data_IF_306655942952
#
_entry.id   IF_306655942952
#
_cell.length_a   1.000
_cell.length_b   1.000
_cell.length_c   1.000
_cell.angle_alpha   90.00
_cell.angle_beta   90.00
_cell.angle_gamma   90.00
#
_symmetry.space_group_name_H-M   'P 1'
#
loop_
_entity.id
_entity.type
_entity.pdbx_description
1 polymer ?
#
# COMPACT_ATOMS: atom_id res chain seq x y z
N UNK A 1 -30.33 -7.00 -4.85
CA UNK A 1 -28.61 -7.87 -4.41
C UNK A 1 -27.57 -7.13 -5.23
N UNK A 2 -27.75 -6.37 -6.37
CA UNK A 2 -26.37 -6.44 -7.00
C UNK A 2 -26.56 -4.60 -6.72
N UNK A 3 -27.22 -3.96 -6.44
CA UNK A 3 -27.58 -2.69 -6.67
C UNK A 3 -26.51 -2.34 -4.47
N UNK A 4 -27.20 -3.49 -3.43
CA UNK A 4 -26.43 -3.07 -2.15
C UNK A 4 -24.90 -3.52 -1.97
N UNK A 5 -24.41 -4.66 -2.63
CA UNK A 5 -23.11 -5.04 -3.00
C UNK A 5 -22.19 -3.99 -3.42
N UNK A 6 -22.91 -3.09 -4.43
CA UNK A 6 -22.08 -2.24 -4.94
C UNK A 6 -21.91 -1.10 -4.05
N UNK A 7 -22.85 -1.11 -3.39
CA UNK A 7 -22.52 0.62 -2.67
C UNK A 7 -21.46 -0.14 -1.37
N UNK A 8 -22.36 -1.80 -1.29
CA UNK A 8 -21.15 -2.11 -0.20
C UNK A 8 -19.64 -2.12 -0.60
N UNK A 9 -19.40 -2.44 -1.41
CA UNK A 9 -17.54 -2.83 -1.84
C UNK A 9 -17.15 -1.31 -2.73
N UNK A 10 -17.98 -0.30 -2.79
CA UNK A 10 -18.04 1.73 -2.96
C UNK A 10 -17.55 2.26 -1.65
N UNK A 11 -17.93 1.78 -0.54
CA UNK A 11 -17.88 2.41 0.72
C UNK A 11 -16.80 1.63 1.27
N UNK A 12 -16.55 0.53 1.16
CA UNK A 12 -15.35 -0.50 1.14
C UNK A 12 -13.96 0.25 0.53
N UNK A 13 -14.39 0.40 -0.53
CA UNK A 13 -12.94 0.89 -1.51
C UNK A 13 -12.49 2.91 -1.05
N UNK A 14 -13.53 3.33 -0.79
CA UNK A 14 -13.54 5.08 -0.53
C UNK A 14 -13.07 5.13 1.32
N UNK A 15 -13.60 4.03 2.08
CA UNK A 15 -12.92 3.73 3.26
C UNK A 15 -11.13 4.09 3.20
N UNK A 16 -10.63 2.65 2.69
CA UNK A 16 -9.00 2.30 2.54
C UNK A 16 -9.07 3.88 1.78
N UNK A 17 -9.20 4.33 0.94
CA UNK A 17 -8.55 5.62 0.14
C UNK A 17 -8.43 6.77 1.47
N UNK A 18 -9.69 6.92 1.97
CA UNK A 18 -9.78 7.76 3.47
C UNK A 18 -8.60 7.44 4.39
N UNK A 19 -8.53 6.22 5.06
CA UNK A 19 -7.24 5.81 5.86
C UNK A 19 -6.08 6.40 5.29
N UNK A 20 -5.88 5.80 4.21
CA UNK A 20 -4.67 6.28 2.95
C UNK A 20 -4.40 7.94 3.35
N UNK A 21 -5.19 9.18 3.33
CA UNK A 21 -5.18 10.08 3.12
C UNK A 21 -5.23 11.24 4.03
N UNK A 22 -5.57 10.60 5.52
CA UNK A 22 -5.77 10.93 7.09
C UNK A 22 -4.27 11.15 7.36
N UNK A 23 -3.55 10.39 6.75
CA UNK A 23 -2.18 10.56 7.14
C UNK A 23 -1.15 11.70 5.84
N UNK A 24 -0.17 12.39 6.47
CA UNK A 24 0.38 13.05 5.71
C UNK A 24 1.16 12.73 4.54
N UNK A 25 1.12 12.76 3.00
CA UNK A 25 1.10 12.15 2.00
C UNK A 25 2.48 12.83 1.51
N UNK A 26 4.29 12.33 2.10
CA UNK A 26 5.18 12.08 1.68
C UNK A 26 5.55 11.95 0.65
N UNK A 27 6.49 12.38 -0.37
CA UNK A 27 6.89 12.05 -1.55
C UNK A 27 7.90 10.37 -1.09
N UNK A 28 7.98 10.11 -0.46
CA UNK A 28 8.54 8.78 0.48
C UNK A 28 7.51 7.58 0.46
N UNK A 29 6.55 8.38 1.59
CA UNK A 29 5.41 7.17 0.71
C UNK A 29 4.56 7.04 -0.30
N UNK A 30 4.41 8.17 -1.02
CA UNK A 30 4.38 7.90 -2.27
C UNK A 30 4.49 6.85 -3.17
N UNK A 31 6.25 6.88 -3.03
CA UNK A 31 6.92 5.84 -3.35
C UNK A 31 6.68 4.37 -2.98
N UNK A 32 6.29 4.12 -1.87
CA UNK A 32 6.36 2.88 -0.84
C UNK A 32 4.77 2.40 -1.59
N UNK A 33 3.70 3.45 -1.81
CA UNK A 33 2.53 3.07 -2.09
C UNK A 33 2.52 2.56 -3.65
N UNK A 34 3.06 3.90 -4.50
CA UNK A 34 2.42 3.16 -5.83
C UNK A 34 3.52 2.04 -6.40
N UNK A 35 4.93 2.02 -5.84
CA UNK A 35 5.23 0.79 -5.93
C UNK A 35 4.70 -0.57 -5.34
N UNK A 36 4.42 -0.43 -4.12
CA UNK A 36 2.75 -1.73 -3.68
C UNK A 36 2.10 -1.99 -4.43
N UNK A 37 1.43 -1.37 -4.62
CA UNK A 37 0.38 -1.49 -5.97
C UNK A 37 0.43 -1.58 -6.90
N UNK A 38 1.57 -1.06 -7.86
CA UNK A 38 2.00 -1.17 -8.68
C UNK A 38 2.72 -2.80 -9.25
N UNK A 39 3.41 -3.86 -8.06
CA UNK A 39 3.49 -5.22 -7.99
C UNK A 39 2.26 -5.81 -7.69
N UNK A 40 1.40 -5.21 -6.72
CA UNK A 40 -0.03 -6.40 -7.00
C UNK A 40 -1.30 -6.24 -7.97
N UNK A 41 -1.03 -5.23 -8.53
CA UNK A 41 -2.29 -5.05 -9.91
C UNK A 41 -1.02 -5.57 -10.81
N UNK A 42 0.28 -5.74 -11.06
CA UNK A 42 1.02 -6.15 -12.06
C UNK A 42 0.95 -7.79 -11.95
N UNK A 43 0.74 -8.40 -11.16
CA UNK A 43 0.94 -9.92 -10.65
C UNK A 43 -0.52 -10.08 -10.80
N UNK A 44 -1.89 -9.86 -11.18
CA UNK A 44 -3.25 -9.68 -11.40
C UNK A 44 -3.17 -9.62 -13.26
N UNK A 45 -2.58 -8.98 -13.36
CA UNK A 45 -2.30 -8.48 -15.07
C UNK A 45 -2.17 -9.54 -15.68
N UNK A 46 -0.70 -10.37 -14.93
CA UNK A 46 0.23 -10.67 -15.38
C UNK A 46 0.42 -12.42 -14.84
N UNK A 47 -0.73 -13.34 -14.44
CA UNK A 47 -0.79 -14.74 -13.62
C UNK A 47 0.26 -15.56 -13.91
N UNK A 48 0.76 -15.55 -15.30
CA UNK A 48 1.29 -16.51 -15.93
C UNK A 48 3.29 -16.10 -15.54
N UNK A 49 3.21 -15.51 -15.18
CA UNK A 49 4.99 -14.53 -14.38
C UNK A 49 5.06 -15.26 -12.83
N UNK A 50 3.74 -16.13 -12.61
CA UNK A 50 4.15 -16.66 -11.16
C UNK A 50 4.23 -18.12 -11.33
N UNK A 51 3.68 -18.51 -12.27
CA UNK A 51 3.84 -20.30 -12.21
C UNK A 51 5.17 -21.09 -12.50
N UNK A 52 5.99 -20.36 -12.16
CA UNK A 52 7.34 -20.75 -12.33
C UNK A 52 8.17 -20.71 -10.53
N UNK A 53 7.16 -20.05 -9.92
CA UNK A 53 7.69 -19.42 -8.22
C UNK A 53 7.13 -21.29 -7.58
N UNK A 54 7.48 -21.33 -6.51
CA UNK A 54 8.02 -22.67 -5.34
C UNK A 54 6.22 -22.19 -5.04
N UNK A 55 4.97 -23.39 -4.44
CA UNK A 55 3.98 -23.10 -4.01
C UNK A 55 3.88 -22.48 -3.44
N UNK A 56 4.42 -22.59 -2.58
CA UNK A 56 4.21 -21.45 -0.82
C UNK A 56 4.35 -19.88 -1.47
N UNK A 57 5.36 -19.27 -2.51
CA UNK A 57 5.45 -18.24 -2.90
C UNK A 57 4.23 -17.61 -3.70
N UNK A 58 3.41 -18.53 -4.16
CA UNK A 58 2.14 -18.84 -5.24
C UNK A 58 1.49 -18.43 -4.33
N UNK A 59 0.92 -18.74 -3.29
CA UNK A 59 -0.22 -18.87 -2.34
C UNK A 59 -0.18 -17.44 -1.92
N UNK A 60 0.73 -16.98 -1.64
CA UNK A 60 0.81 -15.47 -1.43
C UNK A 60 1.16 -13.86 -2.06
N UNK A 61 1.14 -14.81 -3.31
CA UNK A 61 1.56 -13.53 -4.49
C UNK A 61 -0.18 -13.90 -4.98
N UNK A 62 -0.90 -15.02 -5.08
CA UNK A 62 -1.96 -15.33 -5.53
C UNK A 62 -2.97 -14.34 -5.01
N UNK A 63 -2.56 -13.93 -3.64
CA UNK A 63 -3.43 -12.87 -2.93
C UNK A 63 -3.18 -11.57 -3.21
N UNK A 64 -3.74 -11.05 -3.96
CA UNK A 64 -3.09 -9.19 -4.24
C UNK A 64 -3.35 -8.36 -3.23
N UNK A 65 -3.72 -8.48 -2.69
CA UNK A 65 -4.19 -7.81 -0.68
C UNK A 65 -2.90 -7.95 0.13
N UNK A 66 -2.85 -9.72 0.11
CA UNK A 66 -1.34 -9.96 0.75
C UNK A 66 -0.09 -9.74 0.41
N UNK A 67 -0.35 -9.61 -0.92
CA UNK A 67 1.08 -9.10 -1.53
C UNK A 67 1.29 -7.56 -1.81
N UNK A 68 0.28 -6.63 -1.71
CA UNK A 68 0.40 -5.11 -1.17
C UNK A 68 1.22 -5.04 -0.34
N UNK A 69 0.30 -5.63 0.74
CA UNK A 69 0.71 -5.45 1.96
C UNK A 69 1.79 -5.27 2.32
N UNK A 70 2.66 -6.81 2.60
CA UNK A 70 3.60 -7.24 2.48
C UNK A 70 4.92 -6.64 1.84
N UNK A 71 4.62 -6.26 0.76
CA UNK A 71 5.40 -5.83 -0.17
C UNK A 71 5.50 -4.32 0.34
N UNK A 72 4.42 -3.55 0.96
CA UNK A 72 4.78 -2.08 1.43
C UNK A 72 5.77 -2.20 2.74
N UNK A 73 5.16 -3.38 3.50
CA UNK A 73 5.82 -3.69 4.47
C UNK A 73 7.64 -3.89 4.58
N UNK A 74 7.45 -4.54 3.90
CA UNK A 74 9.10 -4.82 3.34
C UNK A 74 9.86 -3.74 2.94
N UNK A 75 9.36 -2.85 2.02
CA UNK A 75 9.82 -1.73 1.52
C UNK A 75 9.70 -0.57 2.76
N UNK A 76 8.61 -0.30 3.25
CA UNK A 76 8.87 0.25 4.37
C UNK A 76 9.74 0.23 5.34
N UNK A 77 10.48 -1.11 5.67
CA UNK A 77 11.57 -1.30 6.33
C UNK A 77 12.92 -1.38 5.79
N UNK A 78 13.08 -1.55 4.64
CA UNK A 78 14.06 -1.01 3.38
C UNK A 78 14.46 0.09 3.45
N UNK A 79 13.25 1.14 2.95
CA UNK A 79 13.78 2.75 2.88
C UNK A 79 13.88 3.36 4.31
N UNK A 80 14.98 3.48 4.51
CA UNK A 80 15.26 3.92 6.16
C UNK A 80 14.20 5.39 5.76
N UNK A 81 13.99 5.98 6.64
CA UNK A 81 13.46 7.32 7.20
C UNK A 81 14.48 8.34 7.60
N UNK A 82 14.96 9.06 6.32
CA UNK A 82 16.18 10.08 6.27
C UNK A 82 14.89 11.11 7.21
N UNK A 83 15.35 11.22 8.63
CA UNK A 83 14.93 11.80 9.49
C UNK A 83 14.72 13.37 9.00
N UNK A 84 13.32 13.46 8.66
CA UNK A 84 12.94 15.08 8.11
C UNK A 84 11.38 14.81 8.82
N UNK A 85 11.31 15.05 9.51
CA UNK A 85 10.20 15.97 10.41
C UNK A 85 10.46 15.60 11.98
N UNK A 86 11.79 15.98 12.55
CA UNK A 86 12.11 15.84 13.89
C UNK A 86 12.43 17.15 14.30
N UNK A 87 12.42 18.00 13.53
CA UNK A 87 12.69 19.69 13.77
C UNK A 87 12.13 20.89 12.73
N UNK A 88 10.69 20.75 12.89
CA UNK A 88 10.07 22.34 12.24
C UNK A 88 8.74 22.28 13.06
N UNK A 89 8.47 21.73 13.96
CA UNK A 89 7.11 22.04 14.70
C UNK A 89 7.46 22.29 16.10
N UNK A 90 8.36 22.12 16.92
CA UNK A 90 8.75 22.59 17.65
C UNK A 90 9.85 24.06 18.37
N UNK A 91 9.54 25.06 17.06
CA UNK A 91 10.13 25.95 17.14
C UNK A 91 9.19 27.19 17.45
N UNK A 92 7.61 26.87 16.98
CA UNK A 92 7.07 27.94 16.79
C UNK A 92 5.72 27.78 17.71
N UNK A 93 6.00 26.95 18.65
CA UNK A 93 5.13 27.26 19.96
C UNK A 93 5.75 28.16 21.28
N UNK A 94 7.63 28.68 20.81
CA UNK A 94 7.82 29.54 21.69
C UNK A 94 8.23 30.80 21.22
N UNK A 95 7.27 31.29 20.71
CA UNK A 95 7.18 32.89 20.77
C UNK A 95 5.97 32.99 20.74
#
# INVERSE_FOLDING_TARGET
LGGATLVLFGTIAVAGIRILASEPIDQRRVYIMAVSFGLSLGVVLVPDATQHLPTFIKQVVAAPITLAGLSAIILSLVIPEAKSQAELEGTVAAE
#
